data_IF_946400695792
#
_entry.id   IF_946400695792
#
_cell.length_a   1.000
_cell.length_b   1.000
_cell.length_c   1.000
_cell.angle_alpha   90.00
_cell.angle_beta   90.00
_cell.angle_gamma   90.00
#
_symmetry.space_group_name_H-M   'P 1'
#
loop_
_entity.id
_entity.type
_entity.pdbx_description
1 polymer ?
#
# COMPACT_ATOMS: atom_id res chain seq x y z
N UNK A 1 8.56 13.96 22.67
CA UNK A 1 9.10 12.65 22.00
C UNK A 1 9.51 11.36 22.67
N UNK A 2 9.09 10.25 21.85
CA UNK A 2 9.27 8.75 22.35
C UNK A 2 9.93 7.65 21.15
N UNK A 3 10.56 7.10 21.14
CA UNK A 3 11.15 5.62 20.61
C UNK A 3 10.06 4.77 20.89
N UNK A 4 9.47 4.79 19.75
CA UNK A 4 8.27 3.44 18.83
C UNK A 4 8.60 2.38 18.06
N UNK A 5 8.23 1.25 18.19
CA UNK A 5 8.80 -0.04 17.16
C UNK A 5 7.05 -0.47 16.92
N UNK A 6 6.85 -0.24 16.06
CA UNK A 6 6.27 -1.27 14.95
C UNK A 6 6.35 -2.57 14.49
N UNK A 7 5.40 -3.50 14.73
CA UNK A 7 6.04 -4.52 14.52
C UNK A 7 4.75 -5.14 12.92
N UNK A 8 5.55 -4.65 11.70
CA UNK A 8 4.66 -5.35 10.55
C UNK A 8 4.73 -4.11 9.52
N UNK A 9 5.52 -4.30 8.94
CA UNK A 9 5.49 -3.60 7.40
C UNK A 9 4.62 -3.60 6.33
N UNK A 10 3.05 -3.80 6.98
CA UNK A 10 2.00 -3.60 6.12
C UNK A 10 1.32 -2.25 6.00
N UNK A 11 0.16 -1.98 5.55
CA UNK A 11 -0.40 -0.70 5.31
C UNK A 11 -0.99 -0.33 6.65
N UNK A 12 -1.39 -1.12 7.85
CA UNK A 12 -1.56 -0.75 8.71
C UNK A 12 -0.17 -0.54 9.92
N UNK A 13 0.59 -0.79 9.69
CA UNK A 13 1.60 -0.79 10.34
C UNK A 13 2.41 0.84 10.16
N UNK A 14 2.65 0.63 8.63
CA UNK A 14 3.21 1.67 7.77
C UNK A 14 2.12 2.75 7.91
N UNK A 15 0.52 3.20 7.98
CA UNK A 15 0.15 4.05 8.21
C UNK A 15 0.15 4.52 10.20
N UNK A 16 0.74 3.56 10.36
CA UNK A 16 0.54 3.81 12.29
C UNK A 16 1.73 4.82 12.16
N UNK A 17 2.93 3.99 11.88
CA UNK A 17 4.71 4.93 11.70
C UNK A 17 4.59 6.22 11.41
N UNK A 18 3.46 6.46 10.22
CA UNK A 18 3.53 7.72 9.61
C UNK A 18 2.89 8.77 10.31
N UNK A 19 1.70 8.18 11.04
CA UNK A 19 0.91 9.30 11.90
C UNK A 19 1.93 9.80 13.12
N UNK A 20 2.41 8.69 14.15
CA UNK A 20 3.59 8.40 14.91
C UNK A 20 4.95 9.95 14.66
N UNK A 21 5.30 9.70 13.61
CA UNK A 21 6.32 10.18 12.63
C UNK A 21 5.98 11.92 12.74
N UNK A 22 4.79 11.85 11.93
CA UNK A 22 3.92 13.72 12.52
C UNK A 22 3.84 13.96 13.06
N UNK A 23 3.53 13.03 14.44
CA UNK A 23 3.11 13.98 15.53
C UNK A 23 4.44 14.22 16.39
N UNK A 24 5.78 13.93 15.80
CA UNK A 24 7.18 13.73 15.99
C UNK A 24 7.99 12.81 17.11
N UNK A 25 7.39 11.67 16.84
CA UNK A 25 7.88 10.60 17.50
C UNK A 25 9.16 10.38 16.63
N UNK A 26 10.09 9.30 17.47
CA UNK A 26 11.13 8.40 16.56
C UNK A 26 10.88 7.34 16.21
N UNK A 27 10.19 6.56 14.92
CA UNK A 27 9.53 5.23 14.55
C UNK A 27 10.56 4.56 13.98
N UNK A 28 10.59 3.23 14.19
CA UNK A 28 11.25 2.11 13.61
C UNK A 28 9.79 0.72 13.31
N UNK A 29 9.58 0.21 11.62
CA UNK A 29 8.99 -0.42 11.65
C UNK A 29 9.92 -1.79 11.69
N UNK A 30 9.32 -2.58 12.28
CA UNK A 30 10.16 -4.22 12.04
C UNK A 30 9.05 -5.07 11.46
N UNK A 31 10.26 -6.00 10.26
CA UNK A 31 8.57 -6.93 9.55
C UNK A 31 9.85 -8.20 9.49
N UNK A 32 8.90 -9.61 9.65
CA UNK A 32 9.58 -10.50 8.98
C UNK A 32 9.70 -10.53 7.76
N UNK A 33 8.95 -10.53 7.11
CA UNK A 33 9.44 -10.51 6.10
C UNK A 33 9.95 -9.68 4.93
N UNK A 34 11.10 -10.27 3.66
CA UNK A 34 11.96 -10.04 2.90
C UNK A 34 11.91 -8.42 2.86
N UNK A 35 10.29 -7.80 2.55
CA UNK A 35 10.27 -6.72 1.69
C UNK A 35 9.01 -6.07 2.48
N UNK A 36 8.20 -5.22 2.49
CA UNK A 36 6.86 -4.41 2.41
C UNK A 36 6.02 -4.62 1.62
N UNK A 37 4.70 -4.51 2.91
CA UNK A 37 3.35 -4.77 1.82
C UNK A 37 2.39 -5.53 2.66
N UNK A 38 2.80 -6.85 2.95
CA UNK A 38 2.14 -8.25 3.80
C UNK A 38 1.73 -8.21 3.26
N UNK A 39 0.26 -8.17 3.21
CA UNK A 39 -1.36 -8.92 2.05
C UNK A 39 -1.47 -7.67 0.81
N UNK A 40 -0.30 -6.83 0.44
CA UNK A 40 -0.15 -6.13 -0.06
C UNK A 40 0.90 -6.17 -0.89
N UNK A 41 1.87 -7.26 -0.88
CA UNK A 41 2.47 -7.67 -1.45
C UNK A 41 2.50 -7.97 -2.85
N UNK A 42 3.24 -7.46 -3.92
CA UNK A 42 3.20 -7.94 -5.21
C UNK A 42 4.49 -9.22 -5.97
N UNK A 43 4.29 -9.86 -6.31
CA UNK A 43 5.31 -11.08 -6.36
C UNK A 43 5.58 -10.74 -8.12
N UNK A 44 7.03 -10.95 -8.35
CA UNK A 44 7.81 -11.04 -9.21
C UNK A 44 8.22 -12.49 -9.59
N UNK A 45 8.03 -13.37 -10.75
CA UNK A 45 8.71 -14.54 -11.25
C UNK A 45 9.36 -13.89 -12.70
N UNK A 46 10.51 -14.25 -12.43
CA UNK A 46 11.57 -14.49 -13.47
C UNK A 46 11.39 -16.08 -14.59
N UNK A 47 10.70 -15.51 -15.83
CA UNK A 47 10.77 -16.51 -16.78
C UNK A 47 12.02 -17.24 -17.76
N UNK A 48 12.15 -18.60 -18.16
CA UNK A 48 13.24 -18.92 -18.33
C UNK A 48 13.63 -18.04 -19.46
N UNK A 49 13.10 -17.48 -20.59
CA UNK A 49 13.72 -16.50 -21.60
C UNK A 49 13.78 -15.44 -20.79
N UNK A 50 13.97 -15.33 -19.58
CA UNK A 50 14.54 -13.74 -18.95
C UNK A 50 13.08 -12.42 -18.53
N UNK A 51 11.85 -13.03 -19.64
CA UNK A 51 11.12 -12.27 -18.95
C UNK A 51 10.69 -11.91 -17.73
N UNK A 52 10.10 -10.80 -17.53
CA UNK A 52 9.37 -10.69 -15.81
C UNK A 52 8.18 -10.60 -15.40
N UNK A 53 7.35 -11.12 -14.75
CA UNK A 53 5.86 -11.38 -14.50
C UNK A 53 5.68 -10.57 -13.00
N UNK A 54 4.91 -9.66 -12.95
CA UNK A 54 4.46 -9.63 -11.73
C UNK A 54 3.07 -9.73 -11.38
N UNK A 55 2.43 -9.99 -10.11
CA UNK A 55 1.66 -10.39 -10.07
C UNK A 55 0.82 -9.90 -8.29
N UNK A 56 -0.06 -9.18 -7.67
CA UNK A 56 -0.50 -9.33 -6.82
C UNK A 56 -1.13 -10.41 -6.44
N UNK A 57 -0.79 -11.22 -4.64
CA UNK A 57 -1.45 -12.46 -4.48
C UNK A 57 -2.44 -12.03 -3.51
N UNK A 58 -2.54 -11.24 -2.96
CA UNK A 58 -3.44 -10.96 -1.76
C UNK A 58 -4.29 -10.12 -2.22
N UNK A 59 -4.43 -8.59 -1.58
CA UNK A 59 -5.07 -7.46 -2.11
C UNK A 59 -4.80 -7.47 -3.57
N UNK A 60 -6.25 -7.51 -4.52
CA UNK A 60 -6.32 -7.39 -5.60
C UNK A 60 -6.65 -6.34 -6.23
N UNK A 61 -7.62 -4.86 -5.41
CA UNK A 61 -7.97 -4.15 -5.20
C UNK A 61 -8.78 -3.99 -3.88
N UNK A 62 -9.15 -2.36 -4.17
CA UNK A 62 -9.79 -1.84 -2.93
C UNK A 62 -10.51 -1.14 -2.90
N UNK A 63 -11.30 -0.62 -1.98
CA UNK A 63 -12.49 0.21 -1.95
C UNK A 63 -12.57 1.43 -1.03
N UNK A 64 -13.28 2.65 -1.36
CA UNK A 64 -13.10 3.52 -0.07
C UNK A 64 -14.32 3.27 -0.17
N UNK A 65 -14.60 4.16 1.73
CA UNK A 65 -16.46 4.48 1.55
C UNK A 65 -15.87 5.24 3.36
N UNK A 66 -15.23 4.88 3.48
CA UNK A 66 -14.85 6.10 5.02
C UNK A 66 -14.30 7.62 4.29
N UNK A 67 -14.83 8.61 4.97
CA UNK A 67 -14.39 9.87 4.55
C UNK A 67 -12.92 10.08 4.31
N UNK A 68 -12.19 9.95 5.60
CA UNK A 68 -10.73 9.88 6.09
C UNK A 68 -9.80 9.20 4.95
N UNK A 69 -10.57 7.79 4.63
CA UNK A 69 -9.61 6.90 3.85
C UNK A 69 -10.47 7.25 2.14
N UNK A 70 -11.12 8.09 2.38
CA UNK A 70 -11.68 8.54 0.66
C UNK A 70 -10.67 9.75 0.44
N UNK A 71 -10.50 10.75 1.35
CA UNK A 71 -9.13 11.66 1.22
C UNK A 71 -8.03 11.28 1.09
N UNK A 72 -7.51 10.19 1.65
CA UNK A 72 -6.40 9.64 1.13
C UNK A 72 -6.03 9.19 0.01
N UNK A 73 -7.11 8.76 -0.56
CA UNK A 73 -7.15 7.66 -2.10
C UNK A 73 -7.19 8.73 -2.67
N UNK A 74 -7.69 9.91 -2.62
CA UNK A 74 -7.87 10.62 -3.64
C UNK A 74 -6.25 11.74 -3.93
N UNK A 75 -5.65 12.02 -2.22
CA UNK A 75 -4.05 12.26 -2.14
C UNK A 75 -3.24 11.18 -3.30
N UNK A 76 -3.46 10.29 -2.96
CA UNK A 76 -2.33 8.76 -3.63
C UNK A 76 -3.12 8.78 -5.09
N UNK A 77 -4.24 9.32 -5.75
CA UNK A 77 -4.74 9.57 -7.09
C UNK A 77 -3.80 10.38 -7.76
N UNK A 78 -3.97 12.08 -6.73
CA UNK A 78 -2.87 12.59 -7.27
C UNK A 78 -1.22 12.99 -7.28
N UNK A 79 -0.78 11.60 -6.52
CA UNK A 79 0.33 11.54 -6.39
C UNK A 79 0.93 10.06 -7.14
N UNK A 80 0.04 9.93 -8.39
CA UNK A 80 0.07 8.74 -8.93
C UNK A 80 0.46 7.20 -9.13
N UNK A 81 0.09 7.00 -7.51
CA UNK A 81 0.40 5.96 -6.44
C UNK A 81 -0.89 5.01 -7.10
N UNK A 82 -1.78 5.68 -7.04
CA UNK A 82 -3.08 4.72 -6.93
C UNK A 82 -4.15 5.25 -8.43
N UNK A 83 -4.95 4.35 -8.38
CA UNK A 83 -5.94 4.86 -9.96
C UNK A 83 -7.23 3.51 -9.51
N UNK A 84 -8.28 4.45 -9.87
CA UNK A 84 -9.53 3.67 -10.22
C UNK A 84 -9.16 2.72 -11.18
N UNK A 85 -9.90 1.34 -11.31
CA UNK A 85 -9.79 0.37 -11.74
C UNK A 85 -10.86 0.10 -12.52
N UNK A 86 -11.91 0.06 -11.63
CA UNK A 86 -13.39 -0.38 -12.67
C UNK A 86 -14.44 0.11 -11.18
N UNK A 87 -15.71 0.01 -11.85
CA UNK A 87 -16.79 0.25 -10.97
C UNK A 87 -17.45 -0.96 -11.06
N UNK A 88 -17.64 -1.95 -10.48
CA UNK A 88 -18.12 -3.49 -10.52
C UNK A 88 -17.47 -4.75 -11.98
N UNK A 89 -17.58 -5.63 -11.62
CA UNK A 89 -17.71 -6.70 -12.81
C UNK A 89 -18.36 -7.28 -13.58
N UNK A 90 -18.85 -6.28 -14.77
CA UNK A 90 -19.50 -6.52 -16.16
C UNK A 90 -20.64 -5.63 -15.75
N UNK A 91 -20.99 -5.13 -14.81
CA UNK A 91 -22.01 -3.75 -14.24
C UNK A 91 -21.71 -3.18 -13.43
N UNK A 92 -21.75 -1.38 -13.66
CA UNK A 92 -21.57 -0.72 -12.63
C UNK A 92 -22.88 -1.14 -11.06
N UNK A 93 -21.87 -1.58 -10.12
CA UNK A 93 -22.56 -1.54 -9.10
C UNK A 93 -22.31 -0.39 -8.00
N UNK A 94 -22.11 0.91 -8.14
CA UNK A 94 -22.11 2.10 -7.65
C UNK A 94 -20.69 2.36 -6.37
N UNK A 95 -19.71 1.27 -7.04
CA UNK A 95 -18.59 1.12 -6.10
C UNK A 95 -17.01 1.11 -6.70
N UNK A 96 -16.47 2.44 -6.70
CA UNK A 96 -15.21 2.31 -7.17
C UNK A 96 -14.04 1.64 -6.52
N UNK A 97 -13.73 0.72 -7.23
CA UNK A 97 -12.70 -0.08 -7.18
C UNK A 97 -11.17 0.46 -7.63
N UNK A 98 -10.51 0.37 -6.53
CA UNK A 98 -8.86 1.33 -6.48
C UNK A 98 -7.66 -0.03 -6.95
N UNK A 99 -6.68 0.03 -7.72
CA UNK A 99 -5.71 -0.45 -7.64
C UNK A 99 -4.13 0.60 -7.56
N UNK A 100 -2.81 -0.24 -7.33
CA UNK A 100 -1.94 0.65 -7.34
C UNK A 100 -1.27 0.32 -8.20
N UNK A 101 -0.41 1.49 -9.08
CA UNK A 101 0.18 1.88 -10.38
C UNK A 101 1.30 0.92 -9.68
N UNK A 102 1.74 -0.28 -10.46
CA UNK A 102 2.91 -0.93 -10.25
C UNK A 102 2.92 -2.01 -9.71
N UNK A 103 2.12 -2.50 -9.14
CA UNK A 103 1.52 -3.45 -8.17
C UNK A 103 0.83 -2.56 -6.56
N UNK A 104 0.34 -3.78 -5.93
CA UNK A 104 -0.03 -2.75 -4.27
C UNK A 104 1.30 -2.92 -3.47
N UNK A 105 2.32 -3.48 -3.86
CA UNK A 105 3.05 -3.48 -2.92
C UNK A 105 3.50 -1.28 -2.66
N UNK A 106 3.25 -1.15 -4.18
CA UNK A 106 3.99 0.44 -4.36
C UNK A 106 3.17 1.30 -3.66
N UNK A 107 2.24 1.01 -2.75
CA UNK A 107 1.63 1.79 -1.72
C UNK A 107 2.25 1.46 -0.29
N UNK A 108 2.16 0.71 -0.10
CA UNK A 108 3.44 0.87 0.92
C UNK A 108 4.54 1.64 1.07
N UNK A 109 5.43 0.68 -0.14
CA UNK A 109 6.42 1.71 -0.57
C UNK A 109 6.42 3.16 -0.37
N UNK A 110 5.02 4.08 -0.57
CA UNK A 110 5.02 5.44 -0.98
C UNK A 110 4.85 5.84 0.64
N UNK A 111 3.93 4.82 1.79
CA UNK A 111 3.75 5.24 2.48
C UNK A 111 4.88 4.74 3.82
N UNK A 112 6.07 3.66 2.95
CA UNK A 112 7.41 3.69 4.01
C UNK A 112 8.63 4.75 3.77
N UNK A 113 8.13 5.95 2.64
CA UNK A 113 9.25 6.97 2.55
C UNK A 113 9.48 8.09 3.66
N UNK A 114 10.68 7.85 4.23
CA UNK A 114 10.99 8.30 5.09
C UNK A 114 10.93 7.91 7.19
N UNK A 115 10.59 6.58 6.76
CA UNK A 115 10.35 6.31 7.54
C UNK A 115 11.52 4.87 7.98
N UNK A 116 11.93 4.32 9.36
CA UNK A 116 13.09 3.25 9.13
C UNK A 116 12.46 1.69 9.06
N UNK A 117 12.54 0.97 8.35
CA UNK A 117 11.98 0.13 8.06
C UNK A 117 12.94 -1.39 7.92
#
# INVERSE_FOLDING_TARGET
MSQVVVVGAGLSGLSAARALQDAGHEVVVLDKGRGLGGRMATRRITSTDGSIATFDHGAQFFTARDETFTSLVTQWISDDVVREWCRGFGSDDGHSRYVVNNGMTALTKHLAHGIDV
#
